data_IF_514276324277
#
_entry.id   IF_514276324277
#
_cell.length_a   1.000
_cell.length_b   1.000
_cell.length_c   1.000
_cell.angle_alpha   90.00
_cell.angle_beta   90.00
_cell.angle_gamma   90.00
#
_symmetry.space_group_name_H-M   'P 1'
#
loop_
_entity.id
_entity.type
_entity.pdbx_description
1 polymer ?
#
# COMPACT_ATOMS: atom_id res chain seq x y z
N UNK A 1 -4.24 19.92 7.44
CA UNK A 1 -4.56 18.74 6.39
C UNK A 1 -5.95 18.31 6.58
N UNK A 2 -6.63 18.41 6.15
CA UNK A 2 -8.03 17.72 6.11
C UNK A 2 -8.43 16.33 5.32
N UNK A 3 -8.31 15.24 6.07
CA UNK A 3 -7.93 14.35 5.36
C UNK A 3 -9.36 13.87 4.91
N UNK A 4 -9.93 13.63 3.20
CA UNK A 4 -11.18 13.60 3.14
C UNK A 4 -11.23 11.44 3.29
N UNK A 5 -11.96 11.20 4.22
CA UNK A 5 -11.97 9.77 4.81
C UNK A 5 -13.50 9.52 3.79
N UNK A 6 -14.65 10.47 3.51
CA UNK A 6 -15.56 9.88 2.51
C UNK A 6 -15.36 9.19 1.13
N UNK A 7 -13.86 9.34 0.57
CA UNK A 7 -13.36 8.91 -0.46
C UNK A 7 -13.78 7.56 -0.98
N UNK A 8 -14.31 6.84 -2.01
CA UNK A 8 -13.95 5.49 -2.63
C UNK A 8 -12.69 4.99 -2.65
N UNK A 9 -11.92 6.05 -2.66
CA UNK A 9 -10.24 5.59 -3.65
C UNK A 9 -9.66 4.82 -2.89
N UNK A 10 -8.74 3.89 -3.52
CA UNK A 10 -8.01 3.02 -2.78
C UNK A 10 -6.51 3.53 -2.18
N UNK A 11 -6.37 3.25 -0.79
CA UNK A 11 -5.46 4.19 -0.24
C UNK A 11 -3.91 3.77 -0.66
N UNK A 12 -3.36 3.08 -2.14
CA UNK A 12 -2.53 2.62 -2.44
C UNK A 12 -2.42 4.28 -3.41
N UNK A 13 -3.63 5.02 -3.98
CA UNK A 13 -3.33 5.92 -4.89
C UNK A 13 -2.69 6.88 -4.17
N UNK A 14 -2.92 6.85 -3.02
CA UNK A 14 -2.39 8.01 -1.68
C UNK A 14 -0.84 7.85 -1.24
N UNK A 15 -0.57 6.17 -1.23
CA UNK A 15 0.44 5.53 -0.57
C UNK A 15 1.68 5.79 -1.57
N UNK A 16 1.07 5.72 -2.80
CA UNK A 16 2.33 5.49 -3.99
C UNK A 16 2.09 6.74 -4.63
N UNK A 17 3.23 7.37 -5.04
CA UNK A 17 2.82 8.88 -5.23
C UNK A 17 3.34 8.61 -6.86
N UNK A 18 4.01 8.04 -7.08
CA UNK A 18 4.36 8.47 -8.57
C UNK A 18 2.71 7.86 -9.59
N UNK A 19 2.83 8.75 -10.67
CA UNK A 19 1.35 8.72 -11.36
C UNK A 19 2.23 7.43 -12.79
N UNK A 20 0.99 6.99 -13.55
CA UNK A 20 1.39 6.25 -14.46
C UNK A 20 2.18 6.75 -15.08
N UNK A 21 2.13 7.87 -15.62
CA UNK A 21 3.15 8.77 -16.71
C UNK A 21 3.97 8.78 -15.93
N UNK A 22 4.92 9.41 -14.54
CA UNK A 22 5.80 9.42 -14.15
C UNK A 22 6.75 7.97 -13.77
N UNK A 23 5.39 6.92 -14.02
CA UNK A 23 6.34 5.72 -13.34
C UNK A 23 7.15 5.48 -14.96
N UNK A 24 6.47 5.74 -15.90
CA UNK A 24 6.87 5.62 -17.51
C UNK A 24 7.93 6.52 -17.86
N UNK A 25 8.21 7.53 -17.07
CA UNK A 25 9.19 8.60 -17.36
C UNK A 25 10.30 8.55 -16.65
N UNK A 26 10.06 7.54 -15.65
CA UNK A 26 11.55 6.47 -14.56
C UNK A 26 11.80 5.60 -15.19
N UNK A 27 10.70 4.84 -15.97
CA UNK A 27 11.24 3.39 -16.12
C UNK A 27 12.07 3.61 -17.44
N UNK A 28 12.09 4.69 -18.18
CA UNK A 28 12.64 5.33 -19.73
C UNK A 28 14.06 5.50 -19.05
N UNK A 29 14.09 6.64 -18.06
CA UNK A 29 15.31 6.85 -17.65
C UNK A 29 16.27 5.66 -17.23
N UNK A 30 15.62 4.71 -16.27
CA UNK A 30 16.20 3.57 -16.01
C UNK A 30 17.02 3.02 -17.05
N UNK A 31 15.98 2.97 -18.14
CA UNK A 31 16.27 2.26 -19.53
C UNK A 31 15.57 1.01 -19.93
N UNK A 32 14.64 0.35 -19.36
CA UNK A 32 13.59 -0.82 -18.96
C UNK A 32 12.49 -0.61 -19.36
N UNK A 33 11.90 -1.33 -19.84
CA UNK A 33 10.44 -1.62 -20.60
C UNK A 33 8.93 -1.69 -19.42
N UNK A 34 9.60 -2.02 -17.97
CA UNK A 34 8.23 -2.55 -17.58
C UNK A 34 9.16 -2.31 -15.74
N UNK A 35 8.15 -2.30 -15.05
CA UNK A 35 8.39 -2.70 -13.50
C UNK A 35 8.75 -4.30 -13.21
N UNK A 36 8.31 -4.70 -14.14
CA UNK A 36 8.34 -5.99 -13.80
C UNK A 36 10.35 -6.54 -14.50
N UNK A 37 10.60 -6.32 -15.53
CA UNK A 37 12.00 -6.27 -15.94
C UNK A 37 12.62 -5.45 -14.89
N UNK A 38 12.43 -4.27 -14.44
CA UNK A 38 13.24 -3.79 -13.31
C UNK A 38 13.75 -5.20 -12.32
N UNK A 39 12.42 -4.80 -11.59
CA UNK A 39 12.30 -6.24 -10.69
C UNK A 39 13.18 -7.14 -11.38
N UNK A 40 13.28 -7.83 -11.98
CA UNK A 40 13.53 -8.83 -12.45
C UNK A 40 15.27 -8.84 -12.90
N UNK A 41 15.97 -7.51 -13.18
CA UNK A 41 17.10 -7.52 -13.34
C UNK A 41 17.87 -7.29 -11.64
N UNK A 42 17.00 -6.79 -10.48
CA UNK A 42 17.52 -6.58 -10.09
C UNK A 42 17.82 -7.80 -8.38
N UNK A 43 16.09 -8.26 -8.50
CA UNK A 43 15.94 -9.47 -7.41
C UNK A 43 16.59 -10.79 -7.87
N UNK A 44 17.41 -11.23 -7.08
CA UNK A 44 17.94 -12.85 -7.95
C UNK A 44 16.54 -13.49 -7.45
N UNK A 45 16.45 -14.51 -8.66
CA UNK A 45 15.13 -15.43 -9.03
C UNK A 45 14.94 -16.59 -8.01
N UNK A 46 16.13 -17.07 -7.19
CA UNK A 46 16.09 -17.85 -6.76
C UNK A 46 15.53 -17.56 -5.08
N UNK A 47 15.61 -16.40 -4.77
CA UNK A 47 15.09 -15.37 -3.08
C UNK A 47 13.71 -14.79 -3.48
N UNK A 48 13.45 -15.24 -4.12
CA UNK A 48 11.91 -14.16 -4.64
C UNK A 48 10.97 -15.49 -4.25
N UNK A 49 9.82 -14.51 -3.77
CA UNK A 49 8.38 -15.46 -3.24
C UNK A 49 8.22 -16.22 -4.81
N UNK A 50 7.71 -17.33 -4.11
CA UNK A 50 7.25 -18.18 -5.02
C UNK A 50 5.67 -18.44 -5.87
N UNK A 51 5.05 -17.44 -4.18
CA UNK A 51 3.93 -17.26 -4.42
C UNK A 51 3.26 -16.19 -4.20
N UNK A 52 1.83 -15.29 -4.09
CA UNK A 52 1.77 -13.70 -3.22
C UNK A 52 1.81 -14.20 -2.29
N UNK A 53 1.50 -13.05 -1.55
CA UNK A 53 1.64 -12.86 -0.16
C UNK A 53 -0.41 -13.45 0.58
N UNK A 54 0.01 -14.18 1.36
CA UNK A 54 -1.43 -14.92 1.75
C UNK A 54 -2.18 -13.48 2.51
N UNK A 55 -3.02 -12.50 2.11
CA UNK A 55 -3.49 -11.77 2.63
C UNK A 55 -4.70 -11.52 2.50
N UNK A 56 -5.68 -10.89 3.64
CA UNK A 56 -6.77 -10.57 3.48
C UNK A 56 -7.18 -9.61 2.43
N UNK A 57 -8.61 -9.42 1.95
CA UNK A 57 -8.55 -8.38 0.82
C UNK A 57 -8.46 -7.05 1.57
N UNK A 58 -7.52 -6.07 0.34
CA UNK A 58 -7.43 -4.87 0.78
C UNK A 58 -8.83 -3.79 1.67
N UNK A 59 -8.46 -2.92 2.56
CA UNK A 59 -9.16 -2.46 3.27
C UNK A 59 -9.60 -1.06 2.51
N UNK A 60 -10.77 -0.15 2.31
CA UNK A 60 -10.30 1.52 2.24
C UNK A 60 -10.23 1.92 3.90
N UNK A 61 -9.47 2.71 3.80
CA UNK A 61 -9.31 3.87 4.88
C UNK A 61 -10.51 4.02 5.93
N UNK A 62 -11.44 4.37 5.25
CA UNK A 62 -12.83 4.72 6.09
C UNK A 62 -13.05 3.52 6.73
N UNK A 63 -12.98 2.14 6.03
CA UNK A 63 -13.39 0.81 6.68
C UNK A 63 -12.27 0.25 7.86
N UNK A 64 -10.92 0.59 7.43
CA UNK A 64 -10.21 0.63 8.17
C UNK A 64 -10.35 1.33 9.64
N UNK A 65 -10.63 2.52 9.71
CA UNK A 65 -10.80 4.16 11.04
C UNK A 65 -11.78 3.10 11.61
N UNK A 66 -12.95 2.71 10.64
CA UNK A 66 -14.16 1.83 11.94
C UNK A 66 -13.83 0.73 12.33
N UNK A 67 -13.11 -0.29 11.97
CA UNK A 67 -12.50 -1.51 12.43
C UNK A 67 -11.74 -1.22 13.26
N UNK A 68 -11.23 -0.17 13.72
CA UNK A 68 -9.66 -0.14 14.10
C UNK A 68 -10.36 0.64 15.60
N UNK A 69 -11.38 1.87 15.54
CA UNK A 69 -11.92 2.27 16.35
C UNK A 69 -12.89 1.36 17.38
N UNK A 70 -13.89 0.26 17.20
CA UNK A 70 -14.12 -0.82 17.12
C UNK A 70 -13.32 -1.70 18.32
N UNK A 71 -11.92 -1.58 17.65
CA UNK A 71 -10.95 -2.60 18.41
C UNK A 71 -10.45 -1.89 19.58
N UNK A 72 -10.42 -0.43 19.58
CA UNK A 72 -9.80 0.27 20.72
C UNK A 72 -10.59 0.32 21.76
N UNK A 73 -12.16 0.60 21.29
CA UNK A 73 -12.97 0.74 22.32
C UNK A 73 -13.07 -0.37 23.59
N UNK A 74 -12.78 -1.27 22.98
CA UNK A 74 -12.49 -3.11 23.78
C UNK A 74 -11.33 -2.97 24.88
N UNK A 75 -10.63 -2.10 24.49
CA UNK A 75 -9.69 -2.20 25.46
C UNK A 75 -9.90 -1.27 26.28
N UNK A 76 -10.23 -1.48 27.67
CA UNK A 76 -10.07 -0.43 29.19
C UNK A 76 -8.91 0.14 29.47
N UNK A 77 -8.52 1.60 29.30
CA UNK A 77 -7.45 2.21 29.41
C UNK A 77 -7.35 2.36 30.85
N UNK A 78 -7.52 1.02 32.17
CA UNK A 78 -7.54 1.56 33.32
C UNK A 78 -6.05 1.83 33.97
N UNK A 79 -6.03 3.41 34.33
CA UNK A 79 -5.14 3.37 35.24
C UNK A 79 -3.72 3.70 34.79
N UNK A 80 -3.48 4.59 33.81
CA UNK A 80 -1.94 5.58 33.69
C UNK A 80 -2.34 6.90 33.87
N UNK A 81 -3.04 7.35 34.65
CA UNK A 81 -2.81 8.38 35.48
C UNK A 81 -2.75 8.26 37.01
#
# INVERSE_FOLDING_TARGET
MKINLSSSEKFRNRHISPSENDLQDMLKTIGVDSLETLIDETIPKNIRLKQPLQLPPPQSENSFLKTFKATVSKTKFSNLI
#
